data_IF_745360133853
#
_entry.id   IF_745360133853
#
_cell.length_a   1.000
_cell.length_b   1.000
_cell.length_c   1.000
_cell.angle_alpha   90.00
_cell.angle_beta   90.00
_cell.angle_gamma   90.00
#
_symmetry.space_group_name_H-M   'P 1'
#
loop_
_entity.id
_entity.type
_entity.pdbx_description
1 polymer ?
#
# COMPACT_ATOMS: atom_id res chain seq x y z
N UNK A 1 -33.71 -12.61 -50.77
CA UNK A 1 -33.67 -11.38 -50.14
C UNK A 1 -33.70 -11.76 -48.45
N UNK A 2 -32.65 -11.81 -48.09
CA UNK A 2 -32.25 -12.30 -47.13
C UNK A 2 -30.47 -11.31 -46.47
N UNK A 3 -30.41 -11.04 -45.72
CA UNK A 3 -28.84 -10.39 -44.61
C UNK A 3 -28.84 -9.61 -44.11
N UNK A 4 -29.79 -8.28 -44.56
CA UNK A 4 -29.97 -7.39 -43.84
C UNK A 4 -30.13 -6.87 -42.13
N UNK A 5 -31.03 -8.27 -41.58
CA UNK A 5 -31.46 -7.70 -40.45
C UNK A 5 -30.73 -8.57 -39.29
N UNK A 6 -29.28 -8.85 -39.54
CA UNK A 6 -28.52 -9.39 -38.39
C UNK A 6 -27.32 -8.45 -38.15
N UNK A 7 -27.32 -7.52 -39.23
CA UNK A 7 -26.32 -6.08 -38.64
C UNK A 7 -26.43 -5.77 -37.81
N UNK A 8 -27.53 -5.13 -37.91
CA UNK A 8 -27.67 -4.02 -36.79
C UNK A 8 -27.80 -4.61 -35.52
N UNK A 9 -27.94 -5.71 -35.14
CA UNK A 9 -28.25 -6.18 -34.01
C UNK A 9 -26.65 -6.79 -33.12
N UNK A 10 -25.54 -7.03 -34.36
CA UNK A 10 -24.35 -6.94 -33.79
C UNK A 10 -23.66 -6.16 -33.58
N UNK A 11 -24.03 -5.10 -34.39
CA UNK A 11 -23.53 -3.81 -33.71
C UNK A 11 -23.72 -3.07 -32.64
N UNK A 12 -25.13 -2.59 -32.34
CA UNK A 12 -25.68 -2.67 -31.00
C UNK A 12 -24.67 -3.41 -29.83
N UNK A 13 -24.90 -4.73 -30.08
CA UNK A 13 -24.31 -5.59 -28.88
C UNK A 13 -22.22 -5.37 -28.49
N UNK A 14 -21.97 -4.43 -29.74
CA UNK A 14 -20.47 -4.68 -29.60
C UNK A 14 -20.23 -3.05 -29.19
N UNK A 15 -21.06 -2.00 -29.75
CA UNK A 15 -21.14 -0.81 -28.53
C UNK A 15 -21.71 -1.18 -26.87
N UNK A 16 -22.14 -2.11 -26.90
CA UNK A 16 -22.48 -2.39 -25.45
C UNK A 16 -20.93 -3.07 -24.59
N UNK A 17 -20.17 -3.78 -25.37
CA UNK A 17 -19.30 -4.18 -24.70
C UNK A 17 -18.11 -2.99 -24.64
N UNK A 18 -18.27 -2.18 -25.40
CA UNK A 18 -17.48 -1.19 -25.55
C UNK A 18 -17.77 -0.21 -24.88
N UNK A 19 -19.03 -0.26 -24.43
CA UNK A 19 -19.21 0.58 -23.01
C UNK A 19 -19.28 0.80 -21.37
N UNK A 20 -18.80 -1.40 -21.55
CA UNK A 20 -18.38 -2.28 -20.77
C UNK A 20 -16.59 -1.63 -19.96
N UNK A 21 -16.03 -1.44 -20.61
CA UNK A 21 -14.58 -1.17 -20.63
C UNK A 21 -14.09 -0.23 -19.48
N UNK A 22 -15.12 0.84 -19.38
CA UNK A 22 -14.27 1.68 -18.61
C UNK A 22 -15.38 2.21 -17.29
N UNK A 23 -15.58 1.01 -17.01
CA UNK A 23 -16.15 0.33 -15.53
C UNK A 23 -15.48 -0.75 -14.97
N UNK A 24 -14.22 0.02 -14.79
CA UNK A 24 -13.12 -0.93 -14.18
C UNK A 24 -13.47 -0.22 -12.39
N UNK A 25 -14.44 -0.52 -12.11
CA UNK A 25 -15.65 -0.47 -10.64
C UNK A 25 -13.95 -0.69 -9.48
N UNK A 26 -13.83 0.58 -8.66
CA UNK A 26 -13.66 0.36 -7.58
C UNK A 26 -14.05 -0.42 -6.65
N UNK A 27 -13.68 -1.65 -6.28
CA UNK A 27 -14.35 -2.79 -5.46
C UNK A 27 -12.77 -3.49 -5.40
N UNK A 28 -12.29 -2.67 -4.24
CA UNK A 28 -10.71 -2.59 -3.96
C UNK A 28 -10.04 -4.11 -4.41
N UNK A 29 -8.67 -4.41 -5.17
CA UNK A 29 -8.18 -5.26 -5.53
C UNK A 29 -7.91 -6.00 -3.96
N UNK A 30 -7.91 -7.34 -4.45
CA UNK A 30 -7.45 -7.84 -3.29
C UNK A 30 -6.30 -7.93 -2.64
N UNK A 31 -5.90 -7.10 -1.35
CA UNK A 31 -4.88 -7.03 -0.34
C UNK A 31 -4.73 -5.80 -0.70
N UNK A 32 -5.46 -4.73 -1.08
CA UNK A 32 -5.16 -3.07 -1.29
C UNK A 32 -6.57 -2.52 -0.54
N UNK A 33 -7.29 -3.22 0.10
CA UNK A 33 -8.41 -2.38 0.97
C UNK A 33 -7.67 -1.98 2.33
N UNK A 34 -8.31 -0.83 3.21
CA UNK A 34 -7.73 -0.40 4.42
C UNK A 34 -7.81 -1.47 5.08
N UNK A 35 -8.99 -2.65 5.28
CA UNK A 35 -8.80 -3.75 5.77
C UNK A 35 -7.69 -4.43 5.78
N UNK A 36 -7.34 -4.88 4.39
CA UNK A 36 -6.19 -5.33 4.26
C UNK A 36 -4.64 -5.20 5.06
N UNK A 37 -4.55 -3.75 4.92
CA UNK A 37 -3.34 -2.99 5.70
C UNK A 37 -3.31 -3.19 6.83
N UNK A 38 -4.64 -2.72 7.73
CA UNK A 38 -4.84 -2.58 8.90
C UNK A 38 -4.64 -4.39 9.49
N UNK A 39 -5.51 -5.02 8.79
CA UNK A 39 -5.19 -6.15 8.91
C UNK A 39 -3.61 -6.90 8.96
N UNK A 40 -2.63 -6.82 8.05
CA UNK A 40 -1.56 -7.42 8.10
C UNK A 40 -0.66 -6.59 9.11
N UNK A 41 -1.12 -5.51 9.74
CA UNK A 41 0.19 -4.77 10.73
C UNK A 41 -0.53 -4.99 11.59
N UNK A 42 -1.86 -5.30 12.20
CA UNK A 42 -1.98 -5.96 13.53
C UNK A 42 -2.23 -7.62 13.53
N UNK A 43 -2.30 -8.15 12.64
CA UNK A 43 -1.73 -9.75 12.87
C UNK A 43 -0.15 -9.50 13.40
N UNK A 44 0.89 -8.85 12.52
CA UNK A 44 2.32 -8.55 13.71
C UNK A 44 1.93 -7.78 14.80
N UNK A 45 1.68 -7.13 15.40
CA UNK A 45 1.47 -5.99 16.49
C UNK A 45 0.77 -6.89 17.68
N UNK A 46 -0.30 -7.90 17.18
CA UNK A 46 -0.57 -8.76 17.69
C UNK A 46 -0.13 -9.46 18.85
N UNK A 47 1.32 -10.15 18.05
CA UNK A 47 1.94 -11.26 17.79
C UNK A 47 3.14 -10.64 19.09
N UNK A 48 3.36 -9.35 18.69
CA UNK A 48 4.03 -8.36 20.40
C UNK A 48 3.31 -7.81 21.36
N UNK A 49 2.34 -8.57 21.64
CA UNK A 49 1.43 -7.64 22.22
C UNK A 49 0.71 -6.05 22.42
N UNK A 50 1.01 -5.42 21.04
CA UNK A 50 1.25 -4.53 20.65
C UNK A 50 -0.15 -3.55 20.82
N UNK A 51 -0.46 -2.25 20.85
CA UNK A 51 -1.76 -1.74 20.80
C UNK A 51 -2.05 -2.31 18.96
N UNK A 52 -3.43 -2.44 17.89
CA UNK A 52 -3.46 -2.31 16.98
C UNK A 52 -3.44 -0.87 16.43
N UNK A 53 -3.21 -0.85 15.21
CA UNK A 53 -3.37 0.48 14.46
C UNK A 53 -4.92 0.94 13.74
N UNK A 54 -5.55 1.58 14.18
CA UNK A 54 -6.82 2.18 13.07
C UNK A 54 -6.49 2.69 11.88
N UNK A 55 -7.17 2.34 11.25
CA UNK A 55 -7.16 3.14 9.37
C UNK A 55 -7.18 4.77 9.52
N UNK A 56 -6.84 5.66 9.20
CA UNK A 56 -7.05 6.89 8.73
C UNK A 56 -7.19 7.14 7.42
N UNK A 57 -8.15 8.32 7.10
CA UNK A 57 -8.76 8.79 5.64
C UNK A 57 -8.07 9.50 5.11
N UNK A 58 -7.69 10.40 6.26
CA UNK A 58 -6.44 11.40 5.40
C UNK A 58 -5.01 11.22 5.77
N UNK A 59 -4.46 10.32 6.33
CA UNK A 59 -3.20 9.91 6.28
C UNK A 59 -3.39 9.13 4.76
N UNK A 60 -4.34 8.17 4.33
CA UNK A 60 -4.09 7.41 3.09
C UNK A 60 -4.32 8.45 1.97
N UNK A 61 -5.21 9.11 2.08
CA UNK A 61 -5.45 10.15 1.48
C UNK A 61 -3.57 11.06 0.69
N UNK A 62 -2.78 11.34 1.77
CA UNK A 62 -1.42 11.75 1.44
C UNK A 62 -0.84 10.88 1.22
N UNK A 63 -1.02 9.35 1.85
CA UNK A 63 -0.12 8.61 0.75
C UNK A 63 -0.27 8.35 -0.20
N UNK A 64 -1.69 8.45 -0.32
CA UNK A 64 -2.36 8.10 -2.31
C UNK A 64 -1.26 9.21 -3.33
N UNK A 65 -2.02 10.74 -3.09
CA UNK A 65 -1.15 11.65 -3.19
C UNK A 65 0.56 11.39 -3.72
N UNK A 66 1.27 10.58 -2.31
CA UNK A 66 2.45 10.51 -2.59
C UNK A 66 2.77 9.43 -3.76
N UNK A 67 2.55 8.46 -3.37
CA UNK A 67 2.25 7.21 -4.41
C UNK A 67 2.56 7.86 -6.02
N UNK A 68 1.11 8.98 -6.32
CA UNK A 68 0.80 9.09 -7.66
C UNK A 68 2.12 10.38 -8.63
N UNK A 69 2.55 10.93 -7.64
CA UNK A 69 4.02 11.47 -7.93
C UNK A 69 4.40 10.91 -8.33
N UNK A 70 4.99 9.28 -7.89
CA UNK A 70 5.95 8.78 -7.88
C UNK A 70 6.08 7.83 -9.08
N UNK A 71 4.99 7.63 -9.76
CA UNK A 71 4.54 6.87 -11.15
C UNK A 71 5.23 7.02 -11.98
N UNK A 72 6.16 8.03 -12.39
CA UNK A 72 6.85 8.12 -13.44
C UNK A 72 7.74 7.32 -13.03
N UNK A 73 8.63 7.08 -11.84
CA UNK A 73 9.99 6.76 -12.15
C UNK A 73 10.00 5.38 -11.35
N UNK A 74 8.75 5.38 -10.28
CA UNK A 74 8.61 4.26 -9.36
C UNK A 74 9.60 4.22 -8.05
N UNK A 75 10.26 5.90 -8.02
CA UNK A 75 11.61 5.40 -6.87
C UNK A 75 10.67 5.75 -5.37
N UNK A 76 11.67 5.21 -4.78
CA UNK A 76 11.49 4.55 -2.99
C UNK A 76 11.81 6.14 -2.50
N UNK A 77 11.44 7.27 -2.91
CA UNK A 77 11.95 8.88 -2.28
C UNK A 77 10.69 9.11 -1.09
N UNK A 78 11.17 8.99 -0.12
CA UNK A 78 10.51 9.50 1.06
C UNK A 78 9.69 10.68 0.66
N UNK A 79 8.88 11.14 1.07
CA UNK A 79 8.04 12.51 1.72
C UNK A 79 8.27 13.38 2.24
N UNK A 80 8.71 12.78 3.56
CA UNK A 80 9.64 13.61 4.81
C UNK A 80 8.61 14.43 5.66
N UNK A 81 7.11 13.80 5.51
CA UNK A 81 5.79 14.93 5.76
C UNK A 81 5.39 14.08 6.90
N UNK A 82 5.63 12.74 7.25
CA UNK A 82 5.07 11.62 8.18
C UNK A 82 5.83 10.67 8.98
N UNK A 83 5.40 9.85 9.46
CA UNK A 83 6.17 8.03 9.35
C UNK A 83 5.85 7.66 7.96
N UNK A 84 6.72 6.91 7.88
CA UNK A 84 6.54 6.62 6.17
C UNK A 84 7.04 5.36 6.04
N UNK A 85 6.33 4.26 5.06
CA UNK A 85 7.03 3.41 4.95
C UNK A 85 6.40 3.15 3.15
N UNK A 86 7.35 2.67 2.26
CA UNK A 86 7.09 2.44 0.51
C UNK A 86 7.86 1.50 0.45
N UNK A 87 6.97 0.87 -0.28
CA UNK A 87 7.23 -0.61 -1.22
C UNK A 87 7.12 -0.28 -3.13
N UNK A 88 7.77 -1.53 -3.63
CA UNK A 88 7.73 -1.29 -5.25
C UNK A 88 7.62 -2.44 -6.06
N UNK A 89 6.57 -2.51 -6.84
CA UNK A 89 7.22 -4.30 -7.26
C UNK A 89 5.69 -4.55 -7.84
N UNK A 90 5.38 -5.69 -8.40
CA UNK A 90 4.18 -6.28 -8.91
C UNK A 90 3.75 -6.68 -7.52
N UNK A 91 3.17 -6.42 -6.77
CA UNK A 91 3.09 -6.00 -4.89
C UNK A 91 1.58 -5.91 -4.85
N UNK A 92 0.55 -6.08 -4.11
CA UNK A 92 -0.22 -5.99 -3.30
C UNK A 92 0.12 -4.97 -1.60
N UNK A 93 -1.29 -4.19 -1.32
CA UNK A 93 -0.99 -3.54 0.00
C UNK A 93 0.10 -4.88 1.27
N UNK A 94 -0.74 -5.94 1.19
CA UNK A 94 -0.53 -6.75 1.98
C UNK A 94 0.99 -7.40 2.18
N UNK A 95 1.25 -7.47 0.72
CA UNK A 95 2.52 -8.23 0.39
C UNK A 95 3.51 -6.93 0.62
N UNK A 96 3.33 -5.73 0.70
CA UNK A 96 4.11 -4.39 1.12
C UNK A 96 4.46 -4.60 2.81
N UNK A 97 3.25 -5.44 3.56
CA UNK A 97 3.26 -5.31 4.58
C UNK A 97 4.24 -6.42 5.70
N UNK A 98 4.05 -7.35 4.64
CA UNK A 98 4.72 -8.67 4.41
C UNK A 98 6.34 -8.52 4.26
N UNK A 99 6.66 -7.83 2.98
CA UNK A 99 8.11 -7.19 2.83
C UNK A 99 8.85 -6.66 4.03
N UNK A 100 7.95 -5.64 4.42
CA UNK A 100 9.01 -4.67 5.31
C UNK A 100 8.52 -5.44 6.87
N UNK A 101 7.65 -6.49 7.15
CA UNK A 101 8.07 -7.75 8.68
C UNK A 101 9.42 -8.06 8.28
N UNK A 102 9.66 -8.85 7.17
CA UNK A 102 10.82 -9.84 6.65
C UNK A 102 12.53 -9.27 7.44
N UNK A 103 12.32 -7.52 7.56
CA UNK A 103 12.83 -6.99 8.06
C UNK A 103 13.16 -7.21 9.30
N UNK A 104 12.29 -7.69 9.65
CA UNK A 104 12.68 -8.05 11.76
C UNK A 104 14.12 -8.91 11.50
N UNK A 105 14.36 -9.74 10.80
CA UNK A 105 15.37 -10.54 10.93
C UNK A 105 17.32 -9.85 10.93
N UNK A 106 16.69 -8.22 10.36
CA UNK A 106 18.28 -7.50 10.13
C UNK A 106 17.67 -6.71 11.61
N UNK A 107 16.81 -6.50 12.31
CA UNK A 107 17.23 -5.76 13.60
C UNK A 107 17.00 -6.71 14.92
N UNK A 108 18.64 -5.74 15.53
CA UNK A 108 18.54 -5.93 17.04
C UNK A 108 18.10 -5.43 17.80
N UNK A 109 17.01 -5.81 18.72
CA UNK A 109 15.96 -4.93 19.85
C UNK A 109 17.44 -4.40 20.41
N UNK A 110 18.27 -5.54 21.54
CA UNK A 110 18.75 -5.40 22.67
C UNK A 110 20.08 -4.15 22.18
N UNK A 111 20.67 -4.35 21.19
CA UNK A 111 21.50 -2.73 20.33
C UNK A 111 20.53 -1.94 19.98
N UNK A 112 19.23 -2.13 19.48
CA UNK A 112 18.64 -0.79 18.69
C UNK A 112 19.28 -0.61 17.86
N UNK A 113 19.48 -1.15 16.99
CA UNK A 113 20.33 -1.36 15.31
C UNK A 113 19.54 -2.34 14.84
N UNK A 114 19.82 -1.42 13.11
CA UNK A 114 19.41 -2.22 12.27
C UNK A 114 21.09 -3.08 11.37
N UNK A 115 21.39 -4.65 11.40
CA UNK A 115 22.37 -4.87 10.55
C UNK A 115 22.18 -4.69 9.41
N UNK A 116 21.20 -4.61 8.52
CA UNK A 116 21.07 -4.21 7.11
C UNK A 116 19.94 -2.85 7.03
N UNK A 117 18.68 -3.07 6.42
CA UNK A 117 17.77 -2.11 6.80
C UNK A 117 16.52 -2.45 7.05
N UNK A 118 16.06 -1.96 8.24
CA UNK A 118 14.99 -2.33 8.68
C UNK A 118 14.23 -1.59 9.67
N UNK A 119 14.59 -0.37 9.35
CA UNK A 119 13.39 0.67 9.30
C UNK A 119 11.92 0.35 9.33
N UNK A 120 11.68 -0.48 8.13
CA UNK A 120 10.11 -0.42 7.79
C UNK A 120 9.15 -1.36 8.50
N UNK A 121 10.33 -2.44 9.44
CA UNK A 121 9.66 -3.04 10.15
C UNK A 121 9.74 -2.52 11.56
N UNK A 122 10.96 -1.70 12.24
CA UNK A 122 10.44 -0.66 13.15
C UNK A 122 9.00 0.11 13.25
N UNK A 123 9.04 0.78 11.82
CA UNK A 123 8.01 1.46 11.49
C UNK A 123 6.88 1.09 11.89
N UNK A 124 6.22 -0.42 11.13
CA UNK A 124 5.45 -1.09 11.59
C UNK A 124 4.89 -1.56 13.30
N UNK A 125 6.28 -1.59 14.37
CA UNK A 125 5.80 -2.19 15.16
C UNK A 125 6.48 -1.17 16.36
N UNK A 126 6.33 0.14 15.78
CA UNK A 126 6.25 1.52 16.90
C UNK A 126 5.27 1.47 17.96
N UNK A 127 5.59 1.53 19.15
CA UNK A 127 4.23 1.48 19.73
C UNK A 127 3.27 2.95 19.62
N UNK A 128 4.65 3.74 19.57
CA UNK A 128 3.13 5.21 20.03
C UNK A 128 2.52 5.62 18.39
N UNK A 129 2.97 4.77 17.60
CA UNK A 129 1.98 5.00 16.13
C UNK A 129 0.46 4.47 16.57
N UNK A 130 -0.63 5.11 16.46
CA UNK A 130 -1.89 4.82 16.69
C UNK A 130 -2.51 4.64 15.11
N UNK A 131 -2.23 5.22 14.37
CA UNK A 131 -2.72 5.05 13.03
C UNK A 131 -2.20 5.33 11.66
N UNK A 132 -2.70 4.29 10.58
CA UNK A 132 -2.14 4.28 9.57
C UNK A 132 -3.42 4.42 8.69
N UNK A 133 -2.41 4.94 7.15
CA UNK A 133 -3.06 5.37 5.98
C UNK A 133 -2.39 5.17 4.66
N UNK A 134 -2.74 4.22 4.15
CA UNK A 134 -1.78 3.96 2.63
C UNK A 134 -2.85 4.33 1.37
N UNK A 135 -1.71 4.34 0.40
CA UNK A 135 -2.22 4.27 -0.99
C UNK A 135 -1.21 3.60 -2.13
N UNK A 136 -1.55 3.60 -3.12
CA UNK A 136 -1.07 2.63 -4.48
C UNK A 136 -1.22 3.12 -5.88
N UNK A 137 -0.26 2.99 -6.10
CA UNK A 137 -0.39 3.61 -7.74
C UNK A 137 0.20 2.90 -8.52
N UNK A 138 -0.09 2.73 -10.07
CA UNK A 138 0.46 1.67 -10.91
C UNK A 138 1.44 2.97 -11.51
N UNK A 139 2.65 2.35 -11.50
CA UNK A 139 4.12 2.83 -12.13
C UNK A 139 3.93 3.05 -13.64
N UNK A 140 4.41 4.05 -14.33
CA UNK A 140 4.49 4.42 -15.59
C UNK A 140 4.93 2.88 -16.40
N UNK A 141 5.70 2.07 -16.05
CA UNK A 141 6.67 0.93 -16.83
C UNK A 141 5.26 -0.26 -16.79
N UNK A 142 3.93 -0.05 -16.29
CA UNK A 142 2.99 -1.11 -16.87
C UNK A 142 2.82 -1.66 -15.91
N UNK A 143 4.00 -2.61 -14.88
CA UNK A 143 3.85 -3.50 -14.21
C UNK A 143 4.08 -3.63 -12.72
N UNK A 144 4.71 -2.75 -12.19
CA UNK A 144 5.14 -2.07 -11.45
C UNK A 144 4.05 -0.98 -10.57
N UNK A 145 3.85 -1.26 -9.00
CA UNK A 145 3.23 -0.84 -8.19
C UNK A 145 4.01 0.28 -7.38
N UNK A 146 3.76 1.08 -6.75
CA UNK A 146 3.86 2.11 -5.90
C UNK A 146 3.60 1.59 -4.50
N UNK A 147 3.44 1.76 -3.57
CA UNK A 147 2.66 1.50 -2.40
C UNK A 147 3.32 2.67 -1.16
N UNK A 148 2.63 3.28 -0.64
CA UNK A 148 3.08 4.45 0.56
C UNK A 148 2.05 3.91 1.33
N UNK A 149 2.95 3.85 3.00
CA UNK A 149 1.71 4.11 4.35
C UNK A 149 2.27 4.91 4.86
N UNK A 150 1.40 5.86 5.34
CA UNK A 150 1.61 6.89 6.25
C UNK A 150 1.33 6.45 7.83
N UNK A 151 2.14 6.73 8.80
CA UNK A 151 2.08 6.61 10.69
C UNK A 151 1.85 7.96 10.98
N UNK A 152 0.73 8.14 11.97
CA UNK A 152 0.63 9.04 13.09
C UNK A 152 0.35 8.40 14.69
N UNK A 153 1.15 8.94 15.57
CA UNK A 153 2.51 9.78 15.34
C UNK A 153 3.27 8.68 14.59
N UNK A 154 4.05 9.88 13.85
CA UNK A 154 5.46 8.82 13.48
C UNK A 154 6.45 8.13 14.12
N UNK A 155 7.02 7.31 13.47
CA UNK A 155 7.54 6.31 14.49
C UNK A 155 9.23 6.67 13.94
N UNK A 156 10.35 5.58 13.87
CA UNK A 156 11.56 5.84 13.78
C UNK A 156 12.23 7.23 14.21
N UNK A 157 11.85 7.71 15.75
CA UNK A 157 12.50 8.32 15.91
C UNK A 157 14.11 8.39 16.54
N UNK A 158 14.96 8.88 16.08
CA UNK A 158 16.32 8.41 16.36
C UNK A 158 16.77 8.50 18.12
N UNK A 159 17.30 7.30 18.28
CA UNK A 159 17.59 6.99 19.77
C UNK A 159 16.83 6.54 20.38
N UNK A 160 15.25 6.12 19.96
CA UNK A 160 14.40 5.19 20.95
C UNK A 160 13.89 4.17 20.22
N UNK A 161 13.54 2.69 20.83
CA UNK A 161 12.98 1.71 20.78
C UNK A 161 11.88 1.48 20.29
N UNK A 162 10.99 0.85 19.63
CA UNK A 162 10.21 0.66 18.66
C UNK A 162 9.22 0.16 19.57
N UNK A 163 9.36 -0.54 20.69
CA UNK A 163 8.74 -0.86 21.96
C UNK A 163 9.11 -1.40 22.90
#
# INVERSE_FOLDING_TARGET
>A
MGHLRNISLVLAISFAILHLSHAHETYGEPGNTPDDYVHAHNCIRRVLGMKPLCWDDELAKVAQAWAETRTPDCSLIHSDRCGENMAQGAINGSMAVQLWLDERLDYDYNENKCIKMCGHYTQIVWANSERVGCGRALCSNGWAYIIVCNYDPPGNVVGQKPY
#
